data_IF_847100320449
#
_entry.id   IF_847100320449
#
_cell.length_a   1.000
_cell.length_b   1.000
_cell.length_c   1.000
_cell.angle_alpha   90.00
_cell.angle_beta   90.00
_cell.angle_gamma   90.00
#
_symmetry.space_group_name_H-M   'P 1'
#
loop_
_entity.id
_entity.type
_entity.pdbx_description
1 polymer ?
#
# COMPACT_ATOMS: atom_id res chain seq x y z
N UNK A 1 7.32 4.87 3.53
CA UNK A 1 7.01 4.16 3.03
C UNK A 1 8.03 2.54 3.46
N UNK A 2 6.85 1.23 3.67
CA UNK A 2 7.87 0.23 4.48
C UNK A 2 8.52 -0.35 3.54
N UNK A 3 9.63 -0.58 3.28
CA UNK A 3 11.15 -0.81 2.72
C UNK A 3 10.37 -3.20 2.46
N UNK A 4 10.62 -3.13 1.16
CA UNK A 4 10.20 -4.62 0.91
C UNK A 4 11.61 -5.28 1.59
N UNK A 5 11.50 -6.45 1.22
CA UNK A 5 13.08 -7.61 1.32
C UNK A 5 14.41 -7.26 0.89
N UNK A 6 15.09 -6.46 1.08
CA UNK A 6 16.52 -6.35 0.63
C UNK A 6 16.32 -4.87 -0.03
N UNK A 7 15.24 -3.95 0.03
CA UNK A 7 14.93 -2.51 -0.72
C UNK A 7 16.01 -1.31 0.23
N UNK A 8 16.62 -1.00 -0.65
CA UNK A 8 17.11 0.39 -0.03
C UNK A 8 16.56 1.60 0.20
N UNK A 9 16.06 2.37 1.41
CA UNK A 9 15.29 3.25 1.31
C UNK A 9 16.01 4.56 2.22
N UNK A 10 15.78 5.69 2.52
CA UNK A 10 16.48 6.60 3.51
C UNK A 10 16.48 6.69 4.86
N UNK A 11 15.76 5.34 4.86
CA UNK A 11 15.92 4.77 6.20
C UNK A 11 16.34 4.09 6.43
N UNK A 12 17.18 3.16 5.45
CA UNK A 12 17.52 1.88 5.49
C UNK A 12 18.65 1.18 4.08
N UNK A 13 19.58 2.30 4.12
CA UNK A 13 20.39 3.00 2.80
C UNK A 13 20.94 1.68 2.81
N UNK A 14 21.53 0.72 3.48
CA UNK A 14 21.82 -0.24 2.84
C UNK A 14 21.05 -1.48 2.59
N UNK A 15 19.89 -1.42 2.44
CA UNK A 15 19.12 -2.29 2.50
C UNK A 15 18.33 -2.97 3.32
N UNK A 16 16.83 -3.86 3.54
CA UNK A 16 16.26 -4.63 4.30
C UNK A 16 17.12 -5.68 4.95
N UNK A 17 17.74 -5.89 5.56
CA UNK A 17 18.05 -7.35 6.31
C UNK A 17 16.87 -8.21 7.42
N UNK A 18 16.43 -9.20 6.99
CA UNK A 18 15.88 -9.99 7.91
C UNK A 18 16.31 -10.42 9.15
N UNK A 19 17.60 -10.38 9.39
CA UNK A 19 18.49 -11.15 10.73
C UNK A 19 18.27 -9.88 11.61
N UNK A 20 18.33 -8.49 10.88
CA UNK A 20 18.50 -7.51 11.63
C UNK A 20 17.34 -6.55 11.91
N UNK A 21 16.45 -6.61 10.98
CA UNK A 21 15.42 -5.68 10.71
C UNK A 21 13.94 -6.68 10.78
N UNK A 22 14.04 -7.78 10.73
CA UNK A 22 12.37 -8.69 10.48
C UNK A 22 12.64 -8.32 8.86
N UNK A 23 11.02 -9.02 8.97
CA UNK A 23 10.19 -9.08 7.85
C UNK A 23 9.63 -7.73 7.54
N UNK A 24 9.39 -7.16 6.64
CA UNK A 24 8.41 -6.02 6.09
C UNK A 24 7.12 -6.48 6.69
N UNK A 25 6.44 -5.14 7.52
CA UNK A 25 5.14 -5.31 7.81
C UNK A 25 3.99 -4.85 6.81
N UNK A 26 3.24 -5.76 6.39
CA UNK A 26 1.85 -5.55 5.90
C UNK A 26 0.64 -5.15 6.42
N UNK A 27 0.86 -3.81 6.93
CA UNK A 27 0.04 -3.11 8.02
C UNK A 27 -1.40 -4.14 7.36
N UNK A 28 -2.15 -3.68 5.78
CA UNK A 28 -3.06 -3.94 5.27
C UNK A 28 -3.49 -4.96 5.73
N UNK A 29 -2.96 -6.13 5.41
CA UNK A 29 -3.19 -7.15 5.53
C UNK A 29 -3.60 -8.05 7.35
N UNK A 30 -2.63 -7.09 8.12
CA UNK A 30 -3.00 -7.13 9.61
C UNK A 30 -4.52 -6.69 9.99
N UNK A 31 -4.73 -5.46 9.13
CA UNK A 31 -5.86 -4.46 9.06
C UNK A 31 -7.18 -5.55 9.23
N UNK A 32 -6.77 -6.21 7.66
CA UNK A 32 -7.89 -7.08 7.20
C UNK A 32 -8.16 -8.31 8.03
N UNK A 33 -7.10 -8.66 9.23
CA UNK A 33 -8.01 -9.44 9.88
C UNK A 33 -8.77 -9.30 11.32
N UNK A 34 -8.28 -7.84 11.63
CA UNK A 34 -9.42 -7.35 12.95
C UNK A 34 -11.07 -7.24 12.77
N UNK A 35 -11.56 -7.49 13.58
CA UNK A 35 -12.80 -8.27 13.19
C UNK A 35 -13.95 -7.03 13.37
N UNK A 36 -13.48 -5.72 14.10
CA UNK A 36 -14.12 -4.46 13.97
C UNK A 36 -13.87 -3.47 12.80
N UNK A 37 -13.05 -4.28 11.85
CA UNK A 37 -12.15 -3.95 10.28
C UNK A 37 -13.69 -3.87 9.07
N UNK A 38 -14.30 -2.77 8.69
CA UNK A 38 -15.25 -3.18 7.25
C UNK A 38 -14.58 -3.43 6.30
N UNK A 39 -13.91 -2.66 5.74
CA UNK A 39 -13.05 -2.23 4.31
C UNK A 39 -11.24 -1.76 4.69
N UNK A 40 -10.47 -3.09 4.12
CA UNK A 40 -9.25 -2.39 3.74
C UNK A 40 -9.17 -2.85 2.16
N UNK A 41 -8.05 -1.74 1.95
CA UNK A 41 -8.07 -1.99 0.48
C UNK A 41 -6.34 -1.49 -0.04
N UNK A 42 -6.08 -2.03 -0.99
CA UNK A 42 -4.68 -1.39 -1.50
C UNK A 42 -4.86 -0.49 -2.69
N UNK A 43 -4.15 0.81 -3.15
CA UNK A 43 -4.54 0.67 -4.15
C UNK A 43 -3.33 1.53 -4.67
N UNK A 44 -3.31 2.06 -5.85
CA UNK A 44 -1.86 3.04 -6.70
C UNK A 44 -2.58 4.20 -7.40
N UNK A 45 -1.88 5.14 -7.57
CA UNK A 45 -1.77 6.36 -8.16
C UNK A 45 -1.11 6.83 -9.62
N UNK A 46 -0.35 5.50 -10.09
CA UNK A 46 0.42 5.65 -11.41
C UNK A 46 0.23 6.07 -12.52
N UNK A 47 -1.41 5.56 -12.83
CA UNK A 47 -2.42 5.68 -13.78
C UNK A 47 -3.35 6.10 -13.73
N UNK A 48 -4.25 6.85 -14.75
CA UNK A 48 -4.96 7.74 -14.66
C UNK A 48 -6.30 6.37 -14.10
N UNK A 49 -6.64 5.39 -14.48
CA UNK A 49 -7.42 4.37 -13.99
C UNK A 49 -7.07 3.50 -12.14
N UNK A 50 -6.32 4.13 -12.31
CA UNK A 50 -5.55 3.78 -10.80
C UNK A 50 -6.43 4.94 -9.84
N UNK A 51 -5.82 6.03 -10.35
CA UNK A 51 -6.37 6.88 -9.85
C UNK A 51 -7.83 7.22 -9.04
N UNK A 52 -8.63 6.54 -10.57
CA UNK A 52 -10.29 6.53 -10.30
C UNK A 52 -10.26 5.31 -9.36
N UNK A 53 -9.75 4.59 -9.26
CA UNK A 53 -10.31 3.18 -8.42
C UNK A 53 -9.59 3.75 -6.80
N UNK A 54 -8.89 4.24 -6.68
CA UNK A 54 -7.85 5.24 -5.36
C UNK A 54 -9.19 6.09 -5.07
N UNK A 55 -10.00 7.08 -6.13
CA UNK A 55 -10.78 7.98 -5.23
C UNK A 55 -11.80 7.22 -5.22
N UNK A 56 -12.28 6.13 -5.59
CA UNK A 56 -13.43 5.49 -5.07
C UNK A 56 -13.46 4.32 -3.87
N UNK A 57 -12.30 4.08 -3.93
CA UNK A 57 -12.00 3.59 -2.91
C UNK A 57 -12.17 4.47 -1.00
N UNK A 58 -11.33 5.65 -1.56
CA UNK A 58 -11.28 6.56 -0.02
C UNK A 58 -12.73 7.18 -0.20
N UNK A 59 -13.61 7.14 -0.79
CA UNK A 59 -15.33 7.76 -0.82
C UNK A 59 -15.97 6.37 0.08
N UNK A 60 -15.76 5.28 -0.48
CA UNK A 60 -16.30 3.70 0.06
C UNK A 60 -16.54 3.71 1.74
N UNK A 61 -14.65 4.01 1.93
CA UNK A 61 -13.91 4.17 3.19
C UNK A 61 -15.03 5.27 3.92
N UNK A 62 -15.20 6.44 3.76
CA UNK A 62 -15.75 7.79 4.11
C UNK A 62 -17.67 7.13 4.48
N UNK A 63 -17.84 7.04 3.02
CA UNK A 63 -18.95 6.28 3.54
C UNK A 63 -19.79 5.14 4.11
N UNK A 64 -18.90 4.28 4.68
CA UNK A 64 -18.91 2.94 5.75
C UNK A 64 -18.97 4.01 6.72
N UNK A 65 -17.81 4.35 7.05
CA UNK A 65 -17.59 5.28 8.48
C UNK A 65 -18.92 5.67 8.54
N UNK A 66 -19.61 6.83 7.50
CA UNK A 66 -20.66 7.29 7.93
C UNK A 66 -21.82 6.50 8.45
N UNK A 67 -22.01 5.16 7.85
CA UNK A 67 -23.34 4.44 8.06
C UNK A 67 -22.57 3.60 9.12
N UNK A 68 -21.75 3.74 10.26
CA UNK A 68 -21.39 2.80 11.14
C UNK A 68 -20.76 1.69 11.09
N UNK A 69 -20.22 1.28 9.62
CA UNK A 69 -20.01 0.04 9.50
C UNK A 69 -18.75 -0.70 10.31
N UNK A 70 -17.63 -0.03 10.87
CA UNK A 70 -16.51 -0.08 11.38
C UNK A 70 -15.21 0.67 10.79
N UNK A 71 -13.79 0.31 11.26
CA UNK A 71 -12.97 1.29 10.88
C UNK A 71 -12.71 1.03 9.19
N UNK A 72 -12.47 1.76 8.42
CA UNK A 72 -11.54 1.48 7.05
C UNK A 72 -9.95 2.04 7.09
N UNK A 73 -9.75 1.19 5.75
CA UNK A 73 -7.93 1.61 5.74
C UNK A 73 -8.00 1.05 4.31
N UNK A 74 -7.35 2.71 3.67
CA UNK A 74 -7.45 2.80 2.02
C UNK A 74 -5.69 2.92 2.92
N UNK A 75 -5.13 1.96 1.98
CA UNK A 75 -3.25 1.68 2.06
C UNK A 75 -3.35 2.15 0.28
N UNK A 76 -2.14 3.10 0.21
CA UNK A 76 -1.87 3.63 -1.00
C UNK A 76 -0.37 3.04 -1.24
N UNK A 77 -0.08 2.60 -2.54
CA UNK A 77 1.27 2.16 -2.98
C UNK A 77 2.03 2.89 -3.66
N UNK A 78 2.90 3.83 -3.03
CA UNK A 78 3.29 5.27 -3.98
C UNK A 78 5.14 5.05 -4.52
N UNK A 79 5.32 5.93 -5.57
CA UNK A 79 7.15 5.52 -5.47
C UNK A 79 7.28 6.53 -4.66
N UNK A 80 8.59 6.49 -4.37
CA UNK A 80 9.83 7.30 -3.39
C UNK A 80 11.08 7.50 -4.75
N UNK A 81 10.83 8.41 -5.87
CA UNK A 81 11.62 8.68 -7.04
C UNK A 81 13.01 9.32 -6.19
N UNK A 82 13.24 10.41 -5.31
CA UNK A 82 13.70 11.01 -5.19
C UNK A 82 14.86 10.32 -3.96
N UNK A 83 14.32 9.43 -3.30
CA UNK A 83 14.70 7.76 -2.38
C UNK A 83 15.35 6.71 -3.35
N UNK A 84 15.09 6.38 -3.96
CA UNK A 84 15.16 5.50 -4.83
C UNK A 84 16.07 6.06 -6.00
N UNK A 85 16.61 7.61 -5.99
CA UNK A 85 17.28 7.57 -7.15
C UNK A 85 17.01 7.78 -8.93
N UNK A 86 15.85 7.68 -8.94
CA UNK A 86 14.80 7.04 -10.01
C UNK A 86 14.47 8.37 -10.72
N UNK A 87 14.31 8.46 -12.23
CA UNK A 87 13.24 9.50 -13.11
C UNK A 87 11.96 9.19 -12.32
N UNK A 88 10.78 9.88 -12.25
CA UNK A 88 9.25 9.47 -12.16
C UNK A 88 8.97 8.36 -12.87
N UNK A 89 8.87 8.04 -13.87
CA UNK A 89 8.79 7.35 -14.91
C UNK A 89 9.57 5.96 -14.40
N UNK A 90 10.73 6.11 -14.37
CA UNK A 90 11.29 4.69 -13.60
C UNK A 90 11.03 4.12 -12.65
N UNK A 91 10.54 5.28 -11.87
CA UNK A 91 10.02 4.54 -10.56
C UNK A 91 8.53 3.88 -10.55
N UNK A 92 7.97 4.88 -11.64
CA UNK A 92 6.62 3.77 -11.45
C UNK A 92 6.64 2.39 -12.33
N UNK A 93 7.59 2.42 -13.06
CA UNK A 93 7.58 0.79 -13.74
C UNK A 93 8.34 0.01 -12.62
N UNK A 94 9.40 0.35 -12.06
CA UNK A 94 10.24 0.04 -10.98
C UNK A 94 9.19 -0.66 -9.78
N UNK A 95 8.13 -0.12 -9.51
CA UNK A 95 7.30 -0.19 -8.15
C UNK A 95 5.98 -1.22 -8.96
N UNK A 96 5.74 -1.20 -10.14
CA UNK A 96 4.93 -2.03 -10.90
C UNK A 96 5.18 -3.47 -10.85
N UNK A 97 6.62 -3.72 -11.08
CA UNK A 97 7.48 -4.75 -11.33
C UNK A 97 7.70 -5.43 -9.80
N UNK A 98 8.29 -4.51 -8.71
CA UNK A 98 8.69 -4.94 -7.56
C UNK A 98 8.16 -4.78 -6.76
N UNK A 99 7.27 -4.04 -6.35
CA UNK A 99 6.53 -3.64 -5.35
C UNK A 99 5.16 -4.63 -5.66
N UNK A 100 4.34 -4.53 -6.34
CA UNK A 100 2.81 -5.12 -6.58
C UNK A 100 2.47 -6.27 -6.05
N UNK A 101 4.26 -7.42 -7.01
CA UNK A 101 3.98 -8.49 -7.02
C UNK A 101 3.84 -8.80 -5.41
N UNK A 102 4.74 -8.17 -4.44
CA UNK A 102 4.96 -8.37 -3.13
C UNK A 102 3.23 -7.79 -2.01
N UNK A 103 3.29 -6.76 -2.74
CA UNK A 103 1.88 -5.45 -1.90
C UNK A 103 0.69 -5.81 -3.39
N UNK A 104 -0.19 -6.93 -3.41
CA UNK A 104 -1.27 -7.36 -4.45
C UNK A 104 -1.93 -5.97 -4.27
N UNK A 105 -2.31 -5.25 -5.11
CA UNK A 105 -3.50 -4.19 -5.43
C UNK A 105 -4.67 -5.29 -5.28
N UNK A 106 -5.88 -4.10 -4.66
CA UNK A 106 -7.19 -4.51 -4.25
C UNK A 106 -7.51 -4.90 -3.05
N UNK A 107 -9.31 -5.22 -3.08
CA UNK A 107 -9.73 -5.20 -1.88
C UNK A 107 -9.37 -6.33 -1.04
N UNK A 108 -8.30 -6.23 0.13
CA UNK A 108 -8.53 -7.21 1.66
C UNK A 108 -9.24 -7.82 2.10
N UNK A 109 -10.92 -6.69 2.58
CA UNK A 109 -11.36 -7.00 3.22
C UNK A 109 -12.56 -6.15 2.41
N UNK A 110 -13.55 -6.45 2.49
CA UNK A 110 -15.10 -5.52 2.02
C UNK A 110 -16.25 -6.30 3.20
N UNK A 111 -16.40 -5.93 4.62
CA UNK A 111 -17.52 -6.16 5.05
C UNK A 111 -18.79 -5.49 4.54
N UNK A 112 -19.79 -6.11 4.05
CA UNK A 112 -21.37 -6.03 3.85
C UNK A 112 -22.37 -5.80 4.76
#
# INVERSE_FOLDING_TARGET
>A
ALPILGMKTSTSPYGRDVHLHGYPLKIADIAAQLEGTAYVTRQSVETVPAIRKAKKAIRKAFENSMAGKGSNLVEIVSTCNSGWKMSPEKSNKWMQENMFPFYPLGDLKDKQ
#
